data_IF_585107420707
#
_entry.id   IF_585107420707
#
_cell.length_a   1.000
_cell.length_b   1.000
_cell.length_c   1.000
_cell.angle_alpha   90.00
_cell.angle_beta   90.00
_cell.angle_gamma   90.00
#
_symmetry.space_group_name_H-M   'P 1'
#
loop_
_entity.id
_entity.type
_entity.pdbx_description
1 polymer ?
#
# COMPACT_ATOMS: atom_id res chain seq x y z
N UNK A 1 3.14 17.51 -12.97
CA UNK A 1 1.35 17.17 -13.58
C UNK A 1 1.18 16.33 -14.46
N UNK A 2 1.70 16.92 -15.99
CA UNK A 2 1.49 15.72 -17.24
C UNK A 2 2.01 14.57 -16.75
N UNK A 3 3.44 14.26 -16.08
CA UNK A 3 3.90 13.37 -16.50
C UNK A 3 3.75 12.25 -15.61
N UNK A 4 2.58 12.26 -14.20
CA UNK A 4 2.22 11.27 -13.66
C UNK A 4 1.08 10.83 -14.08
N UNK A 5 0.32 11.90 -15.11
CA UNK A 5 -1.42 11.40 -15.26
C UNK A 5 -0.77 10.48 -16.06
N UNK A 6 0.47 10.13 -17.25
CA UNK A 6 0.23 9.87 -18.29
C UNK A 6 0.68 8.34 -17.37
N UNK A 7 1.58 8.41 -16.89
CA UNK A 7 2.41 7.47 -15.87
C UNK A 7 1.03 6.37 -15.34
N UNK A 8 0.14 7.14 -14.87
CA UNK A 8 -0.96 6.26 -14.39
C UNK A 8 -2.21 5.74 -15.42
N UNK A 9 -2.57 6.09 -16.79
CA UNK A 9 -3.23 5.95 -17.47
C UNK A 9 -2.67 4.75 -18.30
N UNK A 10 -1.19 4.57 -18.46
CA UNK A 10 -0.38 4.05 -18.57
C UNK A 10 -0.99 2.36 -17.53
N UNK A 11 -0.78 2.64 -16.33
CA UNK A 11 -0.95 1.67 -15.51
C UNK A 11 -1.85 1.15 -15.53
N UNK A 12 -3.32 1.69 -15.60
CA UNK A 12 -4.05 1.39 -15.68
C UNK A 12 -4.59 0.80 -16.55
N UNK A 13 -4.40 1.02 -18.36
CA UNK A 13 -4.37 0.56 -19.20
C UNK A 13 -3.42 -1.10 -19.30
N UNK A 14 -2.61 -1.49 -18.63
CA UNK A 14 -2.16 -2.70 -18.16
C UNK A 14 -3.22 -3.25 -17.26
N UNK A 15 -3.65 -2.90 -16.27
CA UNK A 15 -4.11 -3.36 -15.29
C UNK A 15 -6.03 -4.03 -15.85
N UNK A 16 -6.15 -3.31 -16.96
CA UNK A 16 -7.35 -3.38 -17.54
C UNK A 16 -7.10 -4.59 -19.15
N UNK A 17 -6.26 -4.54 -19.19
CA UNK A 17 -5.43 -5.63 -20.16
C UNK A 17 -5.55 -7.10 -19.52
N UNK A 18 -4.58 -7.13 -18.10
CA UNK A 18 -4.51 -8.12 -17.67
C UNK A 18 -6.15 -8.51 -16.87
N UNK A 19 -7.08 -8.03 -16.74
CA UNK A 19 -8.64 -8.68 -16.44
C UNK A 19 -9.12 -10.12 -16.68
N UNK A 20 -8.64 -10.10 -18.02
CA UNK A 20 -8.65 -11.36 -18.89
C UNK A 20 -8.05 -12.55 -19.12
N UNK A 21 -6.49 -12.51 -18.28
CA UNK A 21 -5.38 -12.77 -18.62
C UNK A 21 -4.47 -13.64 -17.70
N UNK A 22 -4.43 -14.93 -17.24
CA UNK A 22 -4.20 -15.98 -16.03
C UNK A 22 -2.73 -14.89 -15.37
N UNK A 23 -2.65 -15.47 -14.27
CA UNK A 23 -1.25 -15.53 -14.07
C UNK A 23 0.00 -15.64 -14.70
N UNK A 24 -0.27 -17.35 -14.48
CA UNK A 24 0.69 -18.42 -15.32
C UNK A 24 1.23 -17.86 -16.72
N UNK A 25 0.90 -17.22 -17.42
CA UNK A 25 1.06 -16.91 -18.81
C UNK A 25 1.43 -15.63 -19.31
N UNK A 26 1.08 -14.58 -18.16
CA UNK A 26 0.98 -12.92 -18.35
C UNK A 26 2.61 -12.39 -16.68
N UNK A 27 2.68 -13.74 -16.52
CA UNK A 27 4.22 -13.36 -15.37
C UNK A 27 4.38 -11.94 -15.31
N UNK A 28 4.82 -11.81 -16.66
CA UNK A 28 6.31 -10.59 -16.87
C UNK A 28 5.05 -9.29 -16.58
N UNK A 29 4.05 -9.20 -17.63
CA UNK A 29 3.60 -8.43 -17.61
C UNK A 29 2.62 -8.12 -15.79
N UNK A 30 2.30 -8.80 -15.14
CA UNK A 30 2.16 -8.47 -13.90
C UNK A 30 2.97 -7.89 -13.01
N UNK A 31 4.50 -8.64 -13.03
CA UNK A 31 5.12 -8.16 -12.47
C UNK A 31 5.80 -6.70 -12.94
N UNK A 32 5.78 -6.22 -13.80
CA UNK A 32 5.86 -5.28 -14.23
C UNK A 32 4.58 -4.10 -14.30
N UNK A 33 3.23 -4.30 -14.10
CA UNK A 33 2.54 -3.23 -13.07
C UNK A 33 2.74 -3.46 -11.93
N UNK A 34 2.95 -4.31 -11.41
CA UNK A 34 3.89 -3.85 -9.99
C UNK A 34 4.64 -2.95 -9.25
N UNK A 35 5.61 -2.99 -10.27
CA UNK A 35 6.91 -2.53 -10.20
C UNK A 35 6.95 -1.00 -10.69
N UNK A 36 5.91 -0.88 -11.81
CA UNK A 36 5.54 0.55 -12.08
C UNK A 36 4.58 1.04 -11.21
N UNK A 37 3.51 0.98 -10.49
CA UNK A 37 2.89 0.78 -9.33
C UNK A 37 3.96 1.23 -8.00
N UNK A 38 5.00 0.72 -7.69
CA UNK A 38 6.19 0.73 -6.73
C UNK A 38 6.62 2.40 -7.55
N UNK A 39 7.04 2.38 -8.48
CA UNK A 39 7.71 3.11 -8.97
C UNK A 39 7.23 4.71 -9.04
N UNK A 40 5.73 4.59 -9.34
CA UNK A 40 5.05 5.70 -9.11
C UNK A 40 4.57 6.31 -8.06
N UNK A 41 4.32 5.24 -6.79
CA UNK A 41 4.31 5.38 -5.70
C UNK A 41 5.85 6.05 -4.87
N UNK A 42 6.64 5.45 -5.21
CA UNK A 42 8.51 6.39 -4.93
C UNK A 42 8.58 7.85 -4.94
N UNK A 43 8.31 7.90 -6.19
CA UNK A 43 8.56 9.13 -7.06
C UNK A 43 7.51 10.08 -6.38
N UNK A 44 6.35 9.74 -5.97
CA UNK A 44 5.32 10.85 -5.10
C UNK A 44 5.46 11.24 -3.43
N UNK A 45 6.14 10.17 -3.22
CA UNK A 45 6.78 9.96 -2.01
C UNK A 45 7.68 10.64 -1.36
N UNK A 46 8.77 10.78 -2.40
CA UNK A 46 10.14 11.63 -2.41
C UNK A 46 9.57 13.07 -2.44
N UNK A 47 8.87 13.25 -3.07
CA UNK A 47 8.50 14.53 -3.23
C UNK A 47 7.54 15.49 -2.06
N UNK A 48 7.21 14.20 -1.00
CA UNK A 48 6.73 14.90 -0.22
C UNK A 48 6.95 14.62 1.22
N UNK A 49 8.49 13.69 1.05
CA UNK A 49 9.48 13.92 2.35
C UNK A 49 9.44 15.11 2.78
N UNK A 50 9.44 15.23 4.32
CA UNK A 50 10.13 16.42 4.56
C UNK A 50 11.60 17.03 4.32
N UNK A 51 11.61 18.06 3.91
CA UNK A 51 12.98 18.86 3.71
C UNK A 51 13.49 19.67 4.97
N UNK A 52 12.96 19.25 6.31
CA UNK A 52 13.16 19.68 7.70
C UNK A 52 13.95 18.09 8.26
N UNK A 53 15.33 18.28 8.48
CA UNK A 53 16.04 17.16 9.21
C UNK A 53 15.51 16.96 10.48
N UNK A 54 14.90 17.88 10.85
CA UNK A 54 13.92 17.57 12.53
C UNK A 54 12.84 16.74 12.37
N UNK A 55 11.94 17.38 11.35
CA UNK A 55 10.64 16.32 10.95
C UNK A 55 10.39 15.36 10.40
N UNK A 56 11.88 15.24 9.54
CA UNK A 56 12.55 14.00 8.66
C UNK A 56 12.85 12.94 10.08
N UNK A 57 13.32 13.33 11.01
CA UNK A 57 13.60 12.33 12.19
C UNK A 57 12.66 12.10 12.96
N UNK A 58 11.71 12.96 13.35
CA UNK A 58 10.68 12.54 13.62
C UNK A 58 9.42 11.53 13.05
N UNK A 59 9.62 12.00 11.72
CA UNK A 59 8.43 10.82 11.13
C UNK A 59 9.02 9.13 11.14
N UNK A 60 10.35 8.82 10.92
CA UNK A 60 11.14 7.96 11.00
C UNK A 60 11.18 7.42 12.11
N UNK A 61 11.14 7.66 13.14
CA UNK A 61 11.26 7.20 14.59
C UNK A 61 9.77 6.81 14.50
N UNK A 62 8.51 7.66 14.12
CA UNK A 62 7.09 7.33 14.42
C UNK A 62 7.25 5.66 13.55
N UNK A 63 7.54 5.80 12.14
CA UNK A 63 7.48 4.66 11.51
C UNK A 63 8.00 3.30 12.19
N UNK A 64 9.42 3.42 12.58
CA UNK A 64 10.04 2.16 12.74
C UNK A 64 9.14 1.28 14.44
N UNK A 65 8.72 2.67 15.38
CA UNK A 65 7.37 2.24 15.94
C UNK A 65 6.31 1.10 15.55
N UNK A 66 5.84 1.79 14.35
CA UNK A 66 5.00 1.28 13.94
C UNK A 66 5.16 0.17 13.12
N UNK A 67 6.17 -0.10 12.27
CA UNK A 67 6.70 -1.09 11.65
C UNK A 67 7.16 -2.34 12.82
N UNK A 68 7.53 -2.01 13.97
CA UNK A 68 7.70 -2.70 14.93
C UNK A 68 6.00 -3.32 15.31
N UNK A 69 5.54 -2.41 15.80
CA UNK A 69 3.97 -2.90 15.74
C UNK A 69 3.46 -3.62 14.95
N UNK A 70 3.19 -3.49 13.54
CA UNK A 70 2.86 -4.29 12.26
C UNK A 70 3.54 -5.75 12.57
N UNK A 71 4.55 -5.61 12.67
CA UNK A 71 5.69 -6.81 12.45
C UNK A 71 4.81 -8.16 14.07
N UNK A 72 4.80 -6.88 14.64
CA UNK A 72 4.30 -8.07 15.97
C UNK A 72 2.89 -8.41 15.32
N UNK A 73 1.91 -7.54 15.04
CA UNK A 73 0.57 -8.49 14.72
C UNK A 73 1.33 -9.41 13.56
N UNK A 74 1.53 -9.28 12.61
CA UNK A 74 1.76 -10.53 11.51
C UNK A 74 2.77 -11.63 12.28
N UNK A 75 3.33 -11.33 13.23
CA UNK A 75 4.07 -12.70 13.78
C UNK A 75 2.81 -13.47 14.74
N UNK A 76 2.55 -12.31 15.69
CA UNK A 76 1.39 -13.02 16.76
C UNK A 76 -0.23 -13.60 16.15
N UNK A 77 -0.77 -12.96 15.58
CA UNK A 77 -1.96 -13.59 14.87
C UNK A 77 -1.66 -14.36 13.38
N UNK A 78 -2.89 -15.30 13.55
CA UNK A 78 -2.71 -16.56 12.66
C UNK A 78 -4.31 -16.01 11.78
N UNK A 79 -5.31 -15.38 12.37
CA UNK A 79 -6.43 -14.82 11.34
C UNK A 79 -6.51 -13.99 11.33
N UNK A 80 -7.01 -13.42 9.83
CA UNK A 80 -7.34 -12.67 9.28
C UNK A 80 -7.73 -11.31 10.39
N UNK A 81 -9.15 -11.55 10.73
CA UNK A 81 -9.79 -11.19 11.96
C UNK A 81 -9.08 -10.07 12.86
N UNK A 82 -8.44 -11.06 13.20
CA UNK A 82 -7.09 -10.89 14.52
C UNK A 82 -6.04 -9.77 14.18
N UNK A 83 -6.18 -10.04 12.84
CA UNK A 83 -5.31 -8.86 12.24
C UNK A 83 -5.40 -7.77 12.32
N UNK A 84 -6.70 -7.83 11.13
CA UNK A 84 -7.91 -6.36 11.14
C UNK A 84 -7.38 -5.21 12.66
N UNK A 85 -8.51 -6.40 13.74
CA UNK A 85 -8.61 -5.63 14.74
C UNK A 85 -7.43 -5.03 15.60
N UNK A 86 -6.03 -5.78 15.58
CA UNK A 86 -5.13 -5.56 16.15
C UNK A 86 -4.63 -4.16 15.27
N UNK A 87 -4.43 -4.12 14.32
CA UNK A 87 -4.20 -3.06 13.04
C UNK A 87 -4.64 -1.57 13.09
N UNK A 88 -5.97 -1.94 12.91
CA UNK A 88 -7.40 -0.74 13.26
C UNK A 88 -6.78 0.60 14.11
N UNK A 89 -6.34 0.30 15.40
CA UNK A 89 -6.10 1.21 16.33
C UNK A 89 -4.88 2.21 15.83
N UNK A 90 -4.08 1.37 14.97
CA UNK A 90 -3.06 2.35 14.44
C UNK A 90 -3.33 2.90 13.23
N UNK A 91 -4.14 2.87 12.41
CA UNK A 91 -5.01 3.26 11.61
C UNK A 91 -5.69 4.58 11.82
N UNK A 92 -6.61 4.16 12.94
CA UNK A 92 -7.36 5.51 13.66
C UNK A 92 -6.98 6.61 13.88
N UNK A 93 -5.55 6.31 14.48
CA UNK A 93 -4.50 6.79 15.05
C UNK A 93 -4.16 8.20 14.34
N UNK A 94 -3.75 7.47 13.06
CA UNK A 94 -3.24 8.16 12.22
C UNK A 94 -4.43 9.65 11.33
N UNK A 95 -5.63 8.80 11.42
CA UNK A 95 -6.73 10.05 11.42
C UNK A 95 -7.05 11.12 11.97
N UNK A 96 -6.70 11.06 13.39
CA UNK A 96 -5.85 11.96 14.71
C UNK A 96 -4.92 12.97 14.14
N UNK A 97 -3.71 12.55 14.43
CA UNK A 97 -2.34 13.11 14.16
C UNK A 97 -2.17 12.76 12.86
N UNK A 98 -1.81 13.87 12.51
CA UNK A 98 -1.29 13.93 10.77
C UNK A 98 -0.21 13.33 10.74
N UNK A 99 0.81 13.86 11.50
CA UNK A 99 2.45 13.27 11.83
C UNK A 99 2.44 11.71 11.36
N UNK A 100 1.78 11.84 12.44
CA UNK A 100 1.95 9.60 12.54
C UNK A 100 0.70 9.17 11.38
N UNK A 101 -0.18 9.88 10.73
CA UNK A 101 -0.64 9.60 9.66
C UNK A 101 0.06 9.19 8.15
N UNK A 102 1.04 10.47 8.29
CA UNK A 102 2.39 10.61 7.34
C UNK A 102 3.26 9.96 7.30
N UNK A 103 3.61 9.36 8.54
CA UNK A 103 4.60 8.03 8.88
C UNK A 103 4.07 6.73 8.01
N UNK A 104 2.79 6.47 8.60
CA UNK A 104 2.25 5.72 8.26
C UNK A 104 1.86 5.25 6.26
N UNK A 105 2.02 6.15 5.63
CA UNK A 105 1.93 6.20 4.58
C UNK A 105 2.66 6.25 3.79
N UNK A 106 3.91 7.27 4.79
CA UNK A 106 5.39 7.26 3.25
C UNK A 106 6.17 6.47 3.66
N UNK A 107 6.27 5.51 4.99
CA UNK A 107 7.13 5.04 5.11
C UNK A 107 7.17 3.33 5.38
N UNK A 108 5.50 3.20 5.70
CA UNK A 108 5.36 1.82 5.87
C UNK A 108 4.49 1.17 5.45
N UNK A 109 3.35 2.07 4.45
CA UNK A 109 2.81 1.42 3.49
C UNK A 109 3.22 -0.08 2.29
N UNK A 110 4.46 0.55 1.50
CA UNK A 110 4.68 -0.65 0.51
C UNK A 110 5.12 -2.31 1.86
N UNK A 111 5.69 -1.58 2.50
CA UNK A 111 6.17 -2.68 3.59
C UNK A 111 5.54 -3.53 4.32
N UNK A 112 4.50 -3.30 4.47
CA UNK A 112 2.73 -3.95 5.14
C UNK A 112 2.67 -4.75 4.19
N UNK A 113 2.00 -4.20 2.64
CA UNK A 113 1.43 -4.76 2.00
C UNK A 113 3.18 -6.48 1.09
N UNK A 114 4.58 -5.99 1.30
CA UNK A 114 4.97 -6.93 0.62
C UNK A 114 4.97 -8.07 2.05
N UNK A 115 4.49 -7.89 3.37
CA UNK A 115 5.02 -8.36 4.49
C UNK A 115 3.60 -9.37 4.28
N UNK A 116 2.35 -8.86 3.78
CA UNK A 116 1.36 -9.81 3.80
C UNK A 116 1.35 -10.34 2.65
N UNK A 117 1.75 -10.42 1.51
CA UNK A 117 2.02 -11.52 0.63
C UNK A 117 2.51 -12.57 0.55
N UNK A 118 3.40 -12.35 2.01
CA UNK A 118 4.11 -13.70 2.05
C UNK A 118 3.23 -14.55 3.60
N UNK A 119 2.24 -13.94 4.08
CA UNK A 119 1.68 -14.38 5.30
C UNK A 119 0.78 -15.79 5.54
N UNK A 120 -0.20 -16.00 4.77
CA UNK A 120 -0.57 -17.18 4.78
C UNK A 120 -0.54 -17.77 3.57
N UNK A 121 -0.82 -19.12 4.41
CA UNK A 121 -0.06 -20.29 2.66
C UNK A 121 -1.35 -19.98 1.95
N UNK A 122 -2.71 -19.51 2.47
CA UNK A 122 -3.92 -19.71 1.11
C UNK A 122 -3.67 -18.59 0.68
N UNK A 123 -3.43 -17.79 -0.29
CA UNK A 123 -3.80 -16.39 -1.16
C UNK A 123 -4.74 -15.97 -1.07
N UNK A 124 -5.98 -16.93 -0.86
CA UNK A 124 -7.51 -16.37 -0.38
C UNK A 124 -6.92 -15.06 0.89
N UNK A 125 -6.38 -15.67 1.85
CA UNK A 125 -6.04 -15.03 3.05
C UNK A 125 -5.39 -13.51 2.76
N UNK A 126 -4.18 -13.98 2.51
CA UNK A 126 -3.50 -12.73 1.91
C UNK A 126 -4.04 -11.51 1.22
N UNK A 127 -4.90 -11.78 0.52
CA UNK A 127 -5.66 -10.89 -0.74
C UNK A 127 -6.62 -9.86 0.30
N UNK A 128 -7.26 -10.74 1.03
CA UNK A 128 -8.09 -9.96 1.63
C UNK A 128 -7.52 -9.13 2.61
N UNK A 129 -6.49 -9.08 3.52
CA UNK A 129 -5.72 -8.49 4.56
C UNK A 129 -5.30 -7.73 3.81
N UNK A 130 -4.28 -7.72 2.46
CA UNK A 130 -4.40 -6.77 1.16
C UNK A 130 -5.48 -5.71 1.14
N UNK A 131 -6.68 -6.25 0.77
CA UNK A 131 -7.55 -5.29 0.07
C UNK A 131 -7.82 -4.37 1.08
N UNK A 132 -8.01 -4.65 2.30
CA UNK A 132 -8.25 -3.90 3.56
C UNK A 132 -7.65 -2.57 4.21
N UNK A 133 -6.13 -3.44 4.01
CA UNK A 133 -5.28 -2.76 4.34
C UNK A 133 -4.92 -1.21 3.65
N UNK A 134 -5.27 -1.88 2.04
CA UNK A 134 -5.35 -0.66 1.37
C UNK A 134 -6.30 0.17 1.20
N UNK A 135 -7.84 -0.36 1.60
CA UNK A 135 -8.56 0.93 2.03
C UNK A 135 -8.25 1.67 3.08
N UNK A 136 -7.78 1.53 4.31
CA UNK A 136 -7.50 2.09 5.27
C UNK A 136 -5.57 3.18 5.01
N UNK A 137 -5.20 2.47 4.36
CA UNK A 137 -4.39 3.71 3.55
C UNK A 137 -5.02 4.41 2.26
N UNK A 138 -5.91 3.91 1.85
CA UNK A 138 -6.53 5.48 0.89
C UNK A 138 -7.70 6.12 1.40
N UNK A 139 -8.35 5.60 2.35
CA UNK A 139 -8.61 6.41 3.43
C UNK A 139 -8.18 7.40 3.93
N UNK A 140 -7.30 7.15 4.90
CA UNK A 140 -5.99 7.84 5.14
C UNK A 140 -5.11 8.90 4.41
N UNK A 141 -4.94 8.14 3.06
CA UNK A 141 -4.50 9.58 1.93
C UNK A 141 -5.34 10.32 1.67
N UNK A 142 -6.49 10.12 1.22
CA UNK A 142 -7.88 11.07 1.31
C UNK A 142 -7.88 12.26 2.43
N UNK A 143 -7.06 11.98 3.57
CA UNK A 143 -7.41 12.81 4.40
C UNK A 143 -6.82 13.70 4.40
N UNK A 144 -5.03 13.87 4.53
CA UNK A 144 -3.50 14.05 4.42
C UNK A 144 -2.60 14.18 3.18
N UNK A 145 -2.67 13.71 2.34
CA UNK A 145 -2.19 13.57 0.87
C UNK A 145 -2.57 13.93 -0.30
N UNK A 146 -1.90 14.30 -1.14
CA UNK A 146 -2.38 14.87 -2.33
C UNK A 146 -3.17 13.76 -3.31
N UNK A 147 -4.23 14.30 -3.83
CA UNK A 147 -4.92 13.23 -4.65
C UNK A 147 -4.06 12.27 -5.35
N UNK A 148 -2.89 12.26 -6.26
CA UNK A 148 -2.22 11.75 -6.71
C UNK A 148 -1.68 10.38 -6.45
N UNK A 149 -1.61 10.44 -4.72
CA UNK A 149 -0.89 9.23 -3.83
C UNK A 149 -2.28 8.66 -3.62
N UNK A 150 -3.50 9.18 -3.34
CA UNK A 150 -4.80 8.14 -3.32
C UNK A 150 -4.91 7.19 -4.90
N UNK A 151 -4.80 8.00 -5.36
CA UNK A 151 -5.58 7.80 -7.43
C UNK A 151 -4.22 6.34 -7.28
N UNK A 152 -3.59 6.36 -6.93
CA UNK A 152 -2.07 5.28 -7.29
C UNK A 152 -2.27 4.17 -6.25
N UNK A 153 -2.83 4.65 -5.24
CA UNK A 153 -3.21 3.13 -3.86
C UNK A 153 -4.87 2.83 -4.34
N UNK A 154 -5.36 3.47 -4.92
CA UNK A 154 -6.53 2.75 -5.93
C UNK A 154 -6.34 2.15 -7.00
N UNK A 155 -5.38 1.97 -7.88
CA UNK A 155 -4.96 1.38 -9.12
C UNK A 155 -4.45 0.36 -8.57
N UNK A 156 -3.47 -0.16 -7.31
CA UNK A 156 -2.91 -0.59 -6.80
C UNK A 156 -3.93 -1.88 -5.74
N UNK A 157 -4.54 -1.62 -5.20
CA UNK A 157 -6.09 -1.81 -5.11
C UNK A 157 -6.82 -2.78 -6.48
N UNK A 158 -6.37 -2.61 -7.04
CA UNK A 158 -7.69 -3.08 -8.32
C UNK A 158 -6.62 -3.93 -9.06
N UNK A 159 -5.16 -3.47 -9.27
CA UNK A 159 -4.34 -4.45 -9.36
C UNK A 159 -4.42 -5.94 -8.38
N UNK A 160 -4.16 -5.60 -7.11
CA UNK A 160 -4.46 -6.90 -6.45
C UNK A 160 -5.76 -7.65 -6.76
N UNK A 161 -6.72 -7.16 -6.91
CA UNK A 161 -8.10 -7.45 -7.11
C UNK A 161 -7.97 -8.73 -8.73
N UNK A 162 -7.36 -7.82 -9.52
CA UNK A 162 -7.06 -8.70 -10.50
C UNK A 162 -6.12 -9.97 -10.82
N UNK A 163 -5.03 -9.82 -9.94
CA UNK A 163 -4.06 -10.93 -9.74
C UNK A 163 -4.52 -11.48 -9.00
N UNK A 164 -4.89 -11.52 -7.84
CA UNK A 164 -5.66 -12.63 -7.60
C UNK A 164 -7.25 -13.36 -7.86
N UNK A 165 -7.77 -12.76 -8.33
CA UNK A 165 -8.89 -12.89 -9.17
C UNK A 165 -8.22 -13.67 -10.22
N UNK A 166 -7.16 -14.09 -10.98
CA UNK A 166 -6.74 -14.67 -12.59
C UNK A 166 -5.61 -15.69 -11.60
N UNK A 167 -5.70 -15.48 -10.50
CA UNK A 167 -4.18 -16.91 -9.99
C UNK A 167 -5.38 -18.70 -10.11
#
# INVERSE_FOLDING_TARGET
>A
MEEYDNNFTQIEQKIETLKSKSVSDFVELYNQVENDIIEQKNMIREGLMPKNKQEDERIREIADKMHLHIQTGLETYSSVDDMLNYLEPAFQRGKVDKTYGRALVLLEENTIIEQIKQKFKDDKYNVRLIIFILDKFIELSIEIMPNSYSDILKLEQTYFKVYYDNM
#
